data_IF_229007165499
#
_entry.id   IF_229007165499
#
_cell.length_a   1.000
_cell.length_b   1.000
_cell.length_c   1.000
_cell.angle_alpha   90.00
_cell.angle_beta   90.00
_cell.angle_gamma   90.00
#
_symmetry.space_group_name_H-M   'P 1'
#
loop_
_entity.id
_entity.type
_entity.pdbx_description
1 polymer ?
#
# COMPACT_ATOMS: atom_id res chain seq x y z
N UNK A 1 78.01 -15.81 -26.80
CA UNK A 1 76.47 -16.45 -26.58
C UNK A 1 75.87 -15.57 -25.42
N UNK A 2 74.47 -15.26 -25.89
CA UNK A 2 73.69 -13.95 -25.55
C UNK A 2 72.51 -14.75 -25.34
N UNK A 3 71.41 -15.22 -24.21
CA UNK A 3 70.30 -15.93 -24.08
C UNK A 3 69.78 -15.11 -24.11
N UNK A 4 67.94 -15.05 -24.93
CA UNK A 4 67.12 -14.30 -25.28
C UNK A 4 65.93 -14.43 -24.05
N UNK A 5 65.35 -13.32 -23.40
CA UNK A 5 64.82 -13.51 -22.55
C UNK A 5 63.08 -14.01 -22.97
N UNK A 6 62.70 -14.69 -22.24
CA UNK A 6 60.95 -14.83 -22.70
C UNK A 6 60.34 -14.11 -22.33
N UNK A 7 59.02 -13.91 -23.20
CA UNK A 7 58.18 -12.58 -22.88
C UNK A 7 57.20 -13.11 -22.30
N UNK A 8 56.23 -12.40 -21.57
CA UNK A 8 55.43 -13.13 -20.18
C UNK A 8 53.93 -13.23 -21.37
N UNK A 9 53.10 -14.46 -20.94
CA UNK A 9 51.94 -14.59 -21.07
C UNK A 9 50.80 -13.69 -21.16
N UNK A 10 49.58 -13.51 -21.80
CA UNK A 10 48.80 -13.13 -21.61
C UNK A 10 47.76 -13.51 -20.23
N UNK A 11 47.40 -12.34 -19.46
CA UNK A 11 46.54 -12.76 -18.01
C UNK A 11 45.04 -13.19 -18.96
N UNK A 12 44.56 -14.29 -18.34
CA UNK A 12 43.20 -14.97 -18.38
C UNK A 12 42.02 -13.38 -18.23
N UNK A 13 41.37 -13.25 -19.14
CA UNK A 13 40.42 -12.60 -18.71
C UNK A 13 39.25 -12.89 -17.97
N UNK A 14 38.64 -12.09 -16.92
CA UNK A 14 37.85 -12.75 -16.13
C UNK A 14 36.12 -12.87 -17.32
N UNK A 15 35.38 -13.83 -16.27
CA UNK A 15 34.27 -13.98 -17.22
C UNK A 15 33.26 -12.57 -16.95
N UNK A 16 32.72 -12.29 -18.17
CA UNK A 16 31.61 -11.27 -18.62
C UNK A 16 30.39 -12.15 -17.19
N UNK A 17 29.77 -10.87 -17.16
CA UNK A 17 28.70 -11.23 -16.28
C UNK A 17 27.55 -11.29 -17.00
N UNK A 18 27.19 -12.97 -17.31
CA UNK A 18 25.85 -12.99 -17.90
C UNK A 18 24.72 -12.20 -17.67
N UNK A 19 24.18 -11.14 -18.84
CA UNK A 19 23.69 -10.42 -19.06
C UNK A 19 22.34 -11.13 -18.69
N UNK A 20 21.37 -10.19 -17.90
CA UNK A 20 19.53 -11.27 -17.58
C UNK A 20 19.07 -10.81 -19.06
N UNK A 21 18.72 -12.23 -19.99
CA UNK A 21 18.08 -11.71 -21.10
C UNK A 21 16.52 -10.96 -20.67
N UNK A 22 16.14 -10.09 -21.68
CA UNK A 22 14.85 -9.59 -21.55
C UNK A 22 13.16 -10.31 -21.41
N UNK A 23 12.48 -10.26 -20.83
CA UNK A 23 10.92 -11.33 -20.53
C UNK A 23 10.94 -10.85 -22.17
N UNK A 24 10.72 -12.46 -22.81
CA UNK A 24 9.79 -12.31 -23.63
C UNK A 24 8.03 -12.08 -23.39
N UNK A 25 7.52 -11.02 -24.26
CA UNK A 25 5.91 -11.25 -24.35
C UNK A 25 5.21 -11.85 -25.22
N UNK A 26 4.38 -12.17 -24.87
CA UNK A 26 3.63 -13.23 -25.72
C UNK A 26 2.63 -12.08 -26.35
N UNK A 27 2.02 -11.97 -27.56
CA UNK A 27 0.26 -11.28 -27.78
C UNK A 27 -0.59 -12.26 -27.27
N UNK A 28 -1.16 -10.96 -26.66
CA UNK A 28 -2.55 -11.42 -25.41
C UNK A 28 -3.51 -11.90 -27.25
N UNK A 29 -4.19 -13.00 -26.97
CA UNK A 29 -5.16 -13.09 -27.73
C UNK A 29 -6.35 -12.25 -27.92
N UNK A 30 -6.22 -11.30 -27.41
CA UNK A 30 -8.01 -10.03 -27.38
C UNK A 30 -7.25 -9.00 -27.59
N UNK A 31 -6.08 -9.15 -29.00
CA UNK A 31 -5.40 -8.12 -29.71
C UNK A 31 -6.32 -8.13 -30.71
N UNK A 32 -6.99 -6.80 -31.04
CA UNK A 32 -7.85 -6.80 -32.33
C UNK A 32 -8.97 -7.39 -32.23
N UNK A 33 -9.61 -7.94 -31.36
CA UNK A 33 -11.26 -8.06 -31.02
C UNK A 33 -11.92 -6.72 -30.26
N UNK A 34 -13.41 -6.87 -30.42
CA UNK A 34 -14.02 -6.26 -29.72
C UNK A 34 -14.65 -6.76 -28.65
N UNK A 35 -14.94 -6.99 -27.48
CA UNK A 35 -15.28 -7.16 -26.78
C UNK A 35 -16.66 -7.01 -25.95
N UNK A 36 -17.30 -7.44 -25.43
CA UNK A 36 -18.71 -6.57 -24.73
C UNK A 36 -18.12 -6.62 -23.51
N UNK A 37 -18.18 -5.44 -22.75
CA UNK A 37 -17.77 -5.39 -21.26
C UNK A 37 -19.00 -6.23 -20.58
N UNK A 38 -18.51 -7.09 -19.51
CA UNK A 38 -19.56 -7.68 -18.52
C UNK A 38 -19.67 -6.62 -17.97
N UNK A 39 -20.87 -7.13 -17.22
CA UNK A 39 -22.23 -6.22 -16.37
C UNK A 39 -21.54 -5.67 -14.80
N UNK A 40 -20.53 -6.72 -14.72
CA UNK A 40 -19.79 -5.62 -13.27
C UNK A 40 -18.60 -4.90 -13.67
N UNK A 41 -18.17 -5.15 -15.12
CA UNK A 41 -17.25 -4.27 -15.38
C UNK A 41 -17.91 -2.53 -15.62
N UNK A 42 -19.29 -2.77 -16.45
CA UNK A 42 -19.58 -1.75 -16.77
C UNK A 42 -20.36 -0.88 -15.38
N UNK A 43 -20.64 -1.79 -13.95
CA UNK A 43 -21.00 -1.29 -12.73
C UNK A 43 -19.88 -0.45 -12.28
N UNK A 44 -18.60 -0.98 -12.53
CA UNK A 44 -17.44 -0.82 -11.47
C UNK A 44 -16.89 0.51 -12.60
N UNK A 45 -16.79 1.14 -13.88
CA UNK A 45 -16.92 2.38 -14.56
C UNK A 45 -17.85 3.23 -14.45
N UNK A 46 -19.32 3.11 -14.07
CA UNK A 46 -20.16 3.81 -14.34
C UNK A 46 -20.07 4.52 -12.74
N UNK A 47 -19.74 3.57 -11.60
CA UNK A 47 -18.96 4.37 -10.21
C UNK A 47 -18.01 4.97 -10.18
N UNK A 48 -16.99 4.66 -10.56
CA UNK A 48 -15.77 5.38 -11.03
C UNK A 48 -15.73 6.95 -11.56
N UNK A 49 -17.08 6.99 -12.88
CA UNK A 49 -17.27 8.25 -13.05
C UNK A 49 -17.93 9.10 -12.71
N UNK A 50 -18.85 8.22 -11.58
CA UNK A 50 -19.52 9.05 -10.63
C UNK A 50 -18.76 10.02 -9.97
N UNK A 51 -18.07 9.06 -8.95
CA UNK A 51 -17.05 9.87 -8.10
C UNK A 51 -16.11 10.55 -8.96
N UNK A 52 -15.89 10.76 -9.73
CA UNK A 52 -15.06 11.02 -10.47
C UNK A 52 -15.87 13.28 -10.44
N UNK A 53 -16.95 13.09 -11.61
CA UNK A 53 -18.02 14.15 -11.70
C UNK A 53 -18.32 14.66 -10.21
N UNK A 54 -18.62 13.84 -9.37
CA UNK A 54 -19.05 14.56 -7.91
C UNK A 54 -18.19 14.99 -7.00
N UNK A 55 -16.84 14.25 -6.91
CA UNK A 55 -16.11 14.75 -6.46
C UNK A 55 -14.99 15.77 -6.47
N UNK A 56 -14.31 16.82 -5.85
CA UNK A 56 -13.04 17.36 -6.26
C UNK A 56 -11.83 16.95 -5.45
N UNK A 57 -11.66 15.93 -6.45
CA UNK A 57 -10.34 15.45 -5.95
C UNK A 57 -8.89 15.66 -6.25
N UNK A 58 -8.00 15.18 -5.03
CA UNK A 58 -6.84 16.50 -5.49
C UNK A 58 -5.65 15.02 -4.81
N UNK A 59 -4.59 15.30 -4.85
CA UNK A 59 -3.58 13.85 -4.05
C UNK A 59 -2.93 14.72 -3.15
N UNK A 60 -2.36 14.51 -2.44
CA UNK A 60 -0.96 14.72 -1.47
C UNK A 60 -0.05 13.44 -1.68
N UNK A 61 1.13 13.66 -1.45
CA UNK A 61 1.95 12.36 -2.17
C UNK A 61 3.31 12.93 -1.03
N UNK A 62 3.58 11.61 -0.04
CA UNK A 62 4.88 11.52 1.01
C UNK A 62 5.66 10.31 0.68
N UNK A 63 6.93 10.63 1.42
CA UNK A 63 8.00 10.11 1.46
C UNK A 63 8.50 9.19 2.92
N UNK A 64 8.39 7.92 2.83
CA UNK A 64 8.84 7.36 4.25
C UNK A 64 9.72 6.72 4.58
N UNK A 65 10.31 6.49 5.65
CA UNK A 65 11.59 5.20 6.07
C UNK A 65 10.85 4.22 6.87
N UNK A 66 10.17 3.10 6.13
CA UNK A 66 10.03 2.40 6.85
C UNK A 66 11.52 1.24 7.12
N UNK A 67 12.54 1.22 7.12
CA UNK A 67 13.69 0.29 7.06
C UNK A 67 13.79 0.36 8.77
N UNK A 68 13.11 0.74 9.69
CA UNK A 68 12.54 0.14 11.20
C UNK A 68 11.89 -0.81 11.36
N UNK A 69 10.58 -0.51 10.40
CA UNK A 69 9.40 -1.55 10.61
C UNK A 69 9.95 -2.72 9.41
N UNK A 70 10.92 -2.65 8.50
CA UNK A 70 10.86 -3.63 7.52
C UNK A 70 12.00 -4.49 8.82
N UNK A 71 12.68 -4.21 9.87
CA UNK A 71 13.85 -4.99 10.25
C UNK A 71 12.93 -5.62 11.07
N UNK A 72 12.04 -5.01 11.68
CA UNK A 72 11.09 -5.64 12.90
C UNK A 72 10.33 -6.77 12.48
N UNK A 73 9.48 -6.39 11.70
CA UNK A 73 9.03 -7.40 10.88
C UNK A 73 9.87 -8.88 10.23
N UNK A 74 11.25 -8.48 10.08
CA UNK A 74 12.27 -9.54 9.42
C UNK A 74 12.21 -10.78 10.67
N UNK A 75 12.72 -9.58 11.84
CA UNK A 75 12.84 -10.23 13.05
C UNK A 75 11.81 -11.38 13.84
N UNK A 76 10.29 -10.43 13.94
CA UNK A 76 8.93 -11.15 14.26
C UNK A 76 8.39 -12.44 13.42
N UNK A 77 8.72 -12.26 11.96
CA UNK A 77 7.71 -12.85 11.22
C UNK A 77 7.15 -14.66 11.35
N UNK A 78 8.53 -15.17 11.65
CA UNK A 78 8.36 -16.66 11.56
C UNK A 78 7.58 -16.98 13.18
N UNK A 79 8.35 -16.09 13.96
CA UNK A 79 7.32 -16.52 15.13
C UNK A 79 6.10 -15.90 15.45
N UNK A 80 5.92 -14.74 14.67
CA UNK A 80 4.46 -14.48 14.72
C UNK A 80 3.73 -15.20 14.10
N UNK A 81 4.21 -16.34 12.65
CA UNK A 81 4.01 -17.00 12.08
C UNK A 81 3.29 -18.30 12.45
N UNK A 82 4.07 -18.72 13.62
CA UNK A 82 3.52 -19.83 14.47
C UNK A 82 2.99 -19.76 16.01
N UNK A 83 2.33 -18.79 16.16
CA UNK A 83 1.95 -18.15 16.93
C UNK A 83 0.31 -17.97 16.59
N UNK A 84 0.16 -17.18 15.58
CA UNK A 84 -0.59 -16.61 15.16
C UNK A 84 -1.40 -17.40 13.88
N UNK A 85 -0.57 -18.87 13.35
CA UNK A 85 -1.65 -19.20 12.06
C UNK A 85 -1.71 -18.37 10.59
N UNK A 86 -1.07 -17.56 10.85
CA UNK A 86 -1.17 -16.32 9.63
C UNK A 86 0.52 -15.99 9.52
N UNK A 87 0.76 -15.41 8.27
CA UNK A 87 1.88 -14.82 7.65
C UNK A 87 1.69 -13.37 8.14
N UNK A 88 2.87 -12.69 9.21
CA UNK A 88 3.28 -11.25 9.48
C UNK A 88 3.35 -10.59 7.74
N UNK A 89 2.65 -9.92 6.83
CA UNK A 89 2.73 -9.30 5.88
C UNK A 89 2.83 -7.99 6.27
N UNK A 90 3.45 -6.92 5.45
CA UNK A 90 3.97 -5.47 6.15
C UNK A 90 2.56 -4.59 5.87
N UNK A 91 1.34 -5.20 5.44
CA UNK A 91 -0.29 -4.62 4.84
C UNK A 91 -0.45 -4.39 6.46
N UNK A 92 -0.54 -5.42 7.94
CA UNK A 92 -1.50 -4.98 8.65
C UNK A 92 -0.67 -3.47 9.36
N UNK A 93 0.83 -3.40 9.99
CA UNK A 93 1.56 -2.18 9.82
C UNK A 93 0.57 -0.74 9.41
N UNK A 94 0.66 -1.06 8.12
CA UNK A 94 -0.14 0.36 7.70
C UNK A 94 -1.65 0.65 8.02
N UNK A 95 -2.43 -0.40 7.78
CA UNK A 95 -3.81 -0.83 8.11
C UNK A 95 -3.64 -0.11 9.78
N UNK A 96 -2.95 -0.25 10.95
CA UNK A 96 -2.68 -0.37 12.04
C UNK A 96 -2.51 1.30 12.04
N UNK A 97 -1.34 2.15 11.56
CA UNK A 97 -1.08 3.26 11.61
C UNK A 97 -2.09 3.78 10.98
N UNK A 98 -2.65 3.58 9.52
CA UNK A 98 -3.91 4.71 8.88
C UNK A 98 -4.99 4.66 9.95
N UNK A 99 -5.39 3.54 10.85
CA UNK A 99 -6.47 3.38 11.50
C UNK A 99 -6.68 4.28 12.63
N UNK A 100 -5.20 4.10 13.49
CA UNK A 100 -4.70 5.43 14.55
C UNK A 100 -5.02 6.82 13.93
N UNK A 101 -3.92 6.77 13.05
CA UNK A 101 -4.04 8.36 12.71
C UNK A 101 -5.53 8.95 12.46
N UNK A 102 -6.38 7.85 11.88
CA UNK A 102 -7.62 8.40 11.57
C UNK A 102 -8.70 8.90 12.74
N UNK A 103 -8.33 8.30 13.87
CA UNK A 103 -8.96 8.22 15.48
C UNK A 103 -8.83 10.06 15.82
N UNK A 104 -7.39 10.57 15.14
CA UNK A 104 -7.31 11.99 15.31
C UNK A 104 -7.37 12.85 14.15
N UNK A 105 -7.98 12.22 13.48
CA UNK A 105 -8.35 13.33 11.96
C UNK A 105 -9.45 12.88 11.31
N UNK A 106 -10.65 13.28 11.76
CA UNK A 106 -12.27 12.89 11.70
C UNK A 106 -12.66 13.26 10.47
N UNK A 107 -11.92 14.14 9.78
CA UNK A 107 -12.34 14.55 8.36
C UNK A 107 -12.01 13.95 7.22
N UNK A 108 -10.54 12.98 7.66
CA UNK A 108 -10.36 12.15 6.87
C UNK A 108 -11.47 10.97 6.75
N UNK A 109 -12.10 10.89 7.89
CA UNK A 109 -12.92 9.87 8.36
C UNK A 109 -14.42 10.05 8.04
N UNK A 110 -14.61 10.65 7.27
CA UNK A 110 -15.71 10.89 6.89
C UNK A 110 -16.33 11.13 5.61
N UNK A 111 -17.91 11.59 5.46
CA UNK A 111 -18.85 11.50 4.15
C UNK A 111 -19.35 13.07 3.82
N UNK A 112 -19.47 13.62 2.81
CA UNK A 112 -20.47 14.32 2.34
C UNK A 112 -21.71 13.78 2.06
N UNK A 113 -23.12 14.09 2.52
CA UNK A 113 -24.48 13.72 2.39
C UNK A 113 -25.24 14.92 1.65
N UNK A 114 -24.89 15.09 0.51
CA UNK A 114 -25.06 15.78 -0.74
C UNK A 114 -26.26 16.33 -1.05
N UNK A 115 -27.49 15.20 -0.92
CA UNK A 115 -28.86 15.69 -0.94
C UNK A 115 -29.23 16.70 0.25
N UNK A 116 -28.50 16.36 0.95
CA UNK A 116 -29.07 17.24 2.60
C UNK A 116 -27.96 17.87 3.42
N UNK A 117 -27.05 18.46 2.47
CA UNK A 117 -26.06 19.40 3.07
C UNK A 117 -25.26 19.14 4.17
N UNK A 118 -25.42 17.88 4.63
CA UNK A 118 -24.69 17.63 6.26
C UNK A 118 -23.07 17.07 5.73
N UNK A 119 -22.55 16.88 6.64
CA UNK A 119 -21.70 16.08 6.51
C UNK A 119 -21.51 14.92 7.77
N UNK A 120 -21.41 13.67 7.31
CA UNK A 120 -21.13 12.51 8.64
C UNK A 120 -19.67 12.70 8.96
N UNK A 121 -18.99 12.42 10.39
CA UNK A 121 -18.14 11.85 10.53
C UNK A 121 -18.18 10.55 11.37
N UNK A 122 -17.37 9.67 10.86
CA UNK A 122 -17.68 8.06 11.30
C UNK A 122 -16.86 8.09 12.69
N UNK A 123 -17.69 7.15 13.74
CA UNK A 123 -17.32 6.68 15.11
C UNK A 123 -16.30 5.64 15.05
N UNK A 124 -15.87 5.02 13.73
CA UNK A 124 -15.39 3.65 13.94
C UNK A 124 -14.68 3.65 12.19
N UNK A 125 -13.13 2.80 12.45
CA UNK A 125 -12.52 2.99 11.29
C UNK A 125 -12.54 1.30 10.08
N UNK A 126 -13.66 1.66 9.71
CA UNK A 126 -14.06 0.41 8.83
C UNK A 126 -12.93 0.60 7.53
N UNK A 127 -11.90 -0.30 7.37
CA UNK A 127 -10.96 -0.30 6.34
C UNK A 127 -10.91 -1.29 5.00
N UNK A 128 -11.58 -0.62 4.07
CA UNK A 128 -11.79 -1.30 2.79
C UNK A 128 -9.96 -1.45 2.42
N UNK A 129 -10.22 -2.51 2.12
CA UNK A 129 -8.68 -3.41 1.50
C UNK A 129 -8.90 -4.00 -0.04
N UNK A 130 -7.77 -2.64 -0.95
CA UNK A 130 -7.88 -3.41 -2.54
C UNK A 130 -7.11 -4.92 -2.52
N UNK A 131 -8.03 -5.93 -2.72
CA UNK A 131 -7.31 -7.44 -3.01
C UNK A 131 -7.59 -7.37 -4.62
N UNK A 132 -6.47 -7.74 -5.47
CA UNK A 132 -6.49 -8.81 -6.47
C UNK A 132 -6.90 -10.21 -6.85
N UNK A 133 -7.79 -10.05 -7.35
CA UNK A 133 -8.57 -11.29 -7.48
C UNK A 133 -8.71 -11.75 -8.68
N UNK A 134 -9.11 -12.97 -9.11
CA UNK A 134 -9.47 -13.33 -10.61
C UNK A 134 -10.21 -12.65 -11.45
N UNK A 135 -11.33 -12.33 -10.70
CA UNK A 135 -12.62 -11.73 -11.23
C UNK A 135 -12.51 -10.30 -11.22
N UNK A 136 -10.85 -9.47 -10.88
CA UNK A 136 -10.69 -8.11 -10.73
C UNK A 136 -10.15 -7.31 -9.52
N UNK A 137 -9.90 -6.58 -9.24
CA UNK A 137 -9.82 -5.89 -8.04
C UNK A 137 -11.40 -5.73 -7.37
N UNK A 138 -10.99 -6.21 -6.25
CA UNK A 138 -12.37 -6.36 -4.89
C UNK A 138 -11.68 -5.62 -3.78
N UNK A 139 -12.70 -5.10 -2.89
CA UNK A 139 -12.04 -3.70 -2.17
C UNK A 139 -13.13 -4.16 -0.75
N UNK A 140 -13.45 -5.49 -0.03
CA UNK A 140 -13.51 -6.01 0.88
C UNK A 140 -12.84 -5.30 2.34
N UNK A 141 -13.31 -4.92 3.61
CA UNK A 141 -13.78 -4.32 4.57
C UNK A 141 -13.12 -5.04 5.99
N UNK A 142 -11.99 -4.69 6.27
CA UNK A 142 -11.94 -5.05 7.79
C UNK A 142 -12.61 -4.09 8.63
N UNK A 143 -13.95 -4.41 9.48
CA UNK A 143 -15.11 -3.47 10.22
C UNK A 143 -13.92 -3.35 11.37
N UNK A 144 -14.09 -2.36 12.54
CA UNK A 144 -13.78 -1.92 13.68
C UNK A 144 -11.92 -1.92 13.06
N UNK A 145 -11.28 -1.83 12.28
CA UNK A 145 -9.95 -2.07 12.25
C UNK A 145 -8.90 -1.27 13.23
N UNK A 146 -9.78 0.11 13.50
CA UNK A 146 -9.13 0.97 14.83
C UNK A 146 -9.16 0.41 16.29
N UNK A 147 -9.82 -0.70 16.36
CA UNK A 147 -9.81 -1.48 18.30
C UNK A 147 -9.40 -3.11 17.36
N UNK A 148 -8.42 -2.96 16.38
CA UNK A 148 -7.57 -4.42 16.54
C UNK A 148 -6.01 -4.13 16.50
N UNK A 149 -5.74 -4.99 17.32
CA UNK A 149 -3.69 -5.45 17.29
C UNK A 149 -3.36 -5.87 15.45
N UNK A 150 -2.21 -5.97 15.44
CA UNK A 150 -1.64 -6.25 14.41
C UNK A 150 -1.95 -7.70 13.91
N UNK A 151 -2.03 -8.70 15.08
CA UNK A 151 -2.87 -10.04 15.16
C UNK A 151 -4.07 -10.24 14.57
N UNK A 152 -5.04 -9.33 15.08
CA UNK A 152 -6.05 -9.47 14.24
C UNK A 152 -6.21 -9.00 12.92
N UNK A 153 -5.90 -7.34 12.51
CA UNK A 153 -5.92 -7.41 11.15
C UNK A 153 -5.02 -8.15 10.64
N UNK A 154 -4.30 -8.84 10.56
CA UNK A 154 -3.26 -9.89 9.58
C UNK A 154 -4.16 -10.87 9.67
N UNK A 155 -5.50 -11.76 10.58
CA UNK A 155 -6.65 -12.35 10.63
C UNK A 155 -7.65 -12.30 9.64
N UNK A 156 -7.73 -10.96 10.04
CA UNK A 156 -8.82 -10.63 8.97
C UNK A 156 -8.50 -10.49 7.80
N UNK A 157 -7.23 -9.61 7.32
CA UNK A 157 -6.59 -9.35 5.95
C UNK A 157 -6.75 -11.10 5.11
N UNK A 158 -6.10 -11.75 5.70
CA UNK A 158 -5.64 -13.08 5.35
C UNK A 158 -6.71 -13.79 5.16
N UNK A 159 -8.17 -13.79 6.07
CA UNK A 159 -9.55 -14.17 5.58
C UNK A 159 -10.11 -13.43 4.65
N UNK A 160 -10.25 -11.88 4.39
CA UNK A 160 -11.11 -11.54 3.39
C UNK A 160 -10.16 -11.61 2.07
N UNK A 161 -8.52 -11.93 2.20
CA UNK A 161 -8.12 -12.26 0.94
C UNK A 161 -8.12 -14.39 -0.23
N UNK A 162 -8.48 -14.89 1.03
CA UNK A 162 -8.37 -15.88 0.74
C UNK A 162 -9.98 -16.13 0.31
N UNK A 163 -11.25 -15.39 0.82
CA UNK A 163 -12.30 -15.26 0.20
C UNK A 163 -12.36 -14.47 -0.97
N UNK A 164 -11.80 -13.32 -1.48
CA UNK A 164 -11.60 -12.71 -2.52
C UNK A 164 -11.19 -13.82 -3.56
N UNK A 165 -10.02 -14.65 -2.97
CA UNK A 165 -9.38 -15.09 -4.26
C UNK A 165 -10.19 -16.35 -4.73
N UNK A 166 -11.20 -17.48 -3.53
CA UNK A 166 -12.32 -18.45 -3.80
C UNK A 166 -13.27 -17.92 -4.35
N UNK A 167 -13.57 -16.28 -4.56
CA UNK A 167 -14.91 -15.80 -5.11
C UNK A 167 -15.98 -16.39 -3.76
N UNK A 168 -15.05 -16.65 -2.29
CA UNK A 168 -16.80 -16.26 -1.30
C UNK A 168 -16.83 -14.93 -0.42
N UNK A 169 -16.36 -13.74 -1.42
CA UNK A 169 -17.04 -12.53 -0.93
C UNK A 169 -18.53 -12.04 -0.60
N UNK A 170 -19.00 -12.18 0.63
CA UNK A 170 -20.35 -11.63 0.74
C UNK A 170 -20.31 -10.49 0.90
N UNK A 171 -21.73 -9.66 0.21
CA UNK A 171 -22.19 -8.11 -0.07
C UNK A 171 -21.56 -7.71 1.30
N UNK A 172 -21.92 -8.68 2.66
CA UNK A 172 -21.68 -7.67 4.04
C UNK A 172 -20.15 -7.13 3.94
N UNK A 173 -19.29 -7.77 3.83
CA UNK A 173 -17.62 -8.11 3.67
C UNK A 173 -17.43 -7.12 2.61
N UNK A 174 -18.09 -6.94 1.85
CA UNK A 174 -18.06 -5.39 0.62
C UNK A 174 -18.78 -4.42 1.03
N UNK A 175 -19.08 -4.08 2.30
CA UNK A 175 -19.83 -2.48 2.91
C UNK A 175 -19.05 -2.19 4.11
N UNK A 176 -19.78 -0.75 4.17
CA UNK A 176 -19.26 -0.18 5.22
C UNK A 176 -18.11 0.28 5.52
N UNK A 177 -17.26 0.54 4.29
CA UNK A 177 -16.25 1.18 4.58
C UNK A 177 -16.27 2.52 4.89
N UNK A 178 -16.09 2.98 5.56
CA UNK A 178 -15.10 4.78 6.14
C UNK A 178 -14.12 5.22 5.51
N UNK A 179 -12.97 4.24 5.20
CA UNK A 179 -11.68 4.37 4.44
C UNK A 179 -11.55 3.40 3.81
N UNK A 180 -10.53 3.76 3.00
CA UNK A 180 -9.92 2.59 1.63
C UNK A 180 -8.37 2.85 1.57
N UNK A 181 -7.58 1.73 1.90
CA UNK A 181 -6.32 1.50 1.25
C UNK A 181 -6.22 0.67 0.57
N UNK A 182 -5.14 1.08 -0.64
CA UNK A 182 -5.01 0.26 -2.21
C UNK A 182 -3.38 0.30 -2.05
N UNK A 183 -2.76 -1.13 -2.71
CA UNK A 183 -1.41 -1.34 -2.12
C UNK A 183 -1.31 -1.80 -3.57
N UNK A 184 -0.61 -1.30 -4.58
CA UNK A 184 -0.14 -0.95 -5.82
C UNK A 184 1.19 -1.28 -6.06
N UNK A 185 2.07 -0.73 -4.95
CA UNK A 185 3.50 -1.18 -4.33
C UNK A 185 3.72 -2.61 -4.73
N UNK A 186 2.83 -3.37 -4.16
CA UNK A 186 2.99 -4.83 -4.65
C UNK A 186 3.43 -5.43 -5.88
N UNK A 187 2.81 -4.50 -6.82
CA UNK A 187 3.31 -4.39 -8.35
C UNK A 187 4.12 -3.66 -8.09
N UNK A 188 5.04 -3.18 -7.64
CA UNK A 188 6.42 -2.06 -8.33
C UNK A 188 5.44 -0.59 -8.69
N UNK A 189 4.78 -0.37 -8.32
CA UNK A 189 4.09 0.65 -8.80
C UNK A 189 4.34 1.79 -7.51
N UNK A 190 5.20 3.14 -7.98
CA UNK A 190 5.74 4.25 -6.92
C UNK A 190 5.07 4.59 -5.91
N UNK A 191 4.10 5.37 -6.59
CA UNK A 191 2.60 5.90 -5.88
C UNK A 191 1.38 6.25 -6.87
N UNK A 192 0.11 6.11 -6.60
CA UNK A 192 -1.03 6.35 -7.67
C UNK A 192 -1.71 7.12 -6.96
N UNK A 193 -2.52 8.19 -8.04
CA UNK A 193 -3.20 9.10 -7.49
C UNK A 193 -4.81 7.88 -7.78
N UNK A 194 -5.16 7.58 -6.72
CA UNK A 194 -6.23 6.60 -6.54
C UNK A 194 -7.55 7.67 -6.54
N UNK A 195 -8.24 6.91 -7.45
CA UNK A 195 -9.98 7.64 -7.54
C UNK A 195 -10.24 7.01 -6.47
N UNK A 196 -11.05 8.30 -5.39
CA UNK A 196 -11.49 8.39 -4.21
C UNK A 196 -12.87 7.61 -4.34
N UNK A 197 -13.17 6.37 -3.59
CA UNK A 197 -14.52 5.65 -3.29
C UNK A 197 -16.09 6.70 -3.29
N UNK A 198 -16.43 6.50 -3.70
CA UNK A 198 -17.98 6.91 -3.51
C UNK A 198 -18.62 6.83 -2.12
N UNK A 199 -19.19 7.63 -1.63
CA UNK A 199 -18.83 7.97 0.04
C UNK A 199 -18.33 7.87 1.21
N UNK A 200 -16.77 8.40 0.65
CA UNK A 200 -15.55 7.94 1.70
C UNK A 200 -15.13 9.55 1.24
N UNK A 201 -14.28 10.29 2.29
CA UNK A 201 -13.68 11.08 2.12
C UNK A 201 -12.17 11.52 1.30
N UNK A 202 -11.93 10.12 1.19
CA UNK A 202 -10.05 9.46 0.97
C UNK A 202 -9.65 8.37 0.98
N UNK A 203 -8.93 8.36 -0.06
CA UNK A 203 -7.81 6.98 -0.05
C UNK A 203 -6.31 6.95 0.45
N UNK A 204 -6.20 5.74 1.27
CA UNK A 204 -4.43 6.00 1.09
C UNK A 204 -4.00 4.56 0.34
N UNK A 205 -3.06 5.45 -1.11
CA UNK A 205 -2.50 4.50 -2.09
C UNK A 205 -0.68 4.48 -1.13
N UNK A 206 -0.83 3.01 -1.19
CA UNK A 206 0.98 2.14 -0.82
C UNK A 206 1.77 1.49 -2.10
N UNK A 207 2.62 2.52 -1.94
CA UNK A 207 4.31 2.56 -3.05
C UNK A 207 4.58 1.30 -2.75
N UNK A 208 5.37 1.34 -3.85
CA UNK A 208 6.89 -0.14 -3.76
C UNK A 208 7.85 0.26 -2.35
N UNK A 209 7.93 -0.55 -1.75
CA UNK A 209 9.11 -0.72 -0.70
C UNK A 209 10.92 -0.79 -1.76
N UNK A 210 11.21 0.37 -1.98
CA UNK A 210 12.51 0.59 -2.86
C UNK A 210 13.99 0.64 -1.82
N UNK A 211 14.58 -0.11 -1.84
CA UNK A 211 16.08 0.16 -1.08
C UNK A 211 16.28 1.72 -2.17
N UNK A 212 16.94 2.91 -1.27
CA UNK A 212 17.05 4.17 -1.86
C UNK A 212 18.33 4.84 -0.89
N UNK A 213 19.43 5.68 -1.43
CA UNK A 213 19.90 5.98 -0.92
C UNK A 213 19.43 7.08 -0.36
N UNK A 214 19.61 7.67 1.01
CA UNK A 214 19.07 8.93 1.71
C UNK A 214 19.98 9.52 2.76
N UNK A 215 19.65 10.72 2.65
CA UNK A 215 20.67 11.55 3.79
C UNK A 215 19.83 11.21 5.33
N UNK A 216 20.83 11.47 6.19
CA UNK A 216 20.53 10.50 7.36
C UNK A 216 21.32 11.47 8.44
N UNK A 217 20.52 12.29 9.45
CA UNK A 217 21.21 12.78 10.74
C UNK A 217 21.47 11.93 11.61
N UNK A 218 22.50 11.89 11.83
CA UNK A 218 23.12 11.19 13.53
C UNK A 218 23.79 11.94 14.12
N UNK A 219 24.19 11.39 15.36
CA UNK A 219 24.84 12.33 16.24
C UNK A 219 25.94 12.31 16.31
N UNK A 220 27.12 11.33 15.11
CA UNK A 220 27.95 12.20 14.74
C UNK A 220 28.22 13.04 13.20
N UNK A 221 26.74 13.63 13.00
CA UNK A 221 27.10 14.25 11.70
C UNK A 221 26.02 13.45 10.65
N UNK A 222 26.07 14.06 9.44
CA UNK A 222 24.84 13.86 8.23
C UNK A 222 25.76 12.82 7.80
N UNK A 223 24.68 11.59 7.36
CA UNK A 223 25.25 9.97 6.47
C UNK A 223 24.66 10.09 5.60
N UNK A 224 25.09 9.59 4.41
CA UNK A 224 24.21 9.01 3.09
C UNK A 224 24.29 7.20 3.50
N UNK A 225 22.84 6.83 3.86
CA UNK A 225 23.00 5.25 3.87
C UNK A 225 21.77 5.01 3.49
N UNK A 226 21.70 3.44 3.13
CA UNK A 226 20.87 2.70 2.33
C UNK A 226 19.08 2.49 2.66
N UNK A 227 18.39 3.01 2.90
CA UNK A 227 16.85 3.00 3.54
C UNK A 227 15.86 2.44 2.50
N UNK A 228 14.78 1.31 3.37
CA UNK A 228 13.86 0.97 2.55
C UNK A 228 12.68 2.23 2.34
N UNK A 229 12.97 2.90 1.43
CA UNK A 229 11.73 4.03 1.31
C UNK A 229 10.64 3.51 0.60
N UNK A 230 9.45 4.11 1.19
CA UNK A 230 8.31 3.88 0.30
C UNK A 230 7.55 5.23 0.09
N UNK A 231 5.95 5.03 -1.25
CA UNK A 231 5.50 6.46 -1.05
C UNK A 231 4.42 6.02 -0.52
N UNK A 232 3.72 7.07 0.36
CA UNK A 232 2.01 7.21 0.94
C UNK A 232 1.43 8.22 0.06
N UNK A 233 0.60 7.85 -0.94
CA UNK A 233 -0.15 9.20 -1.53
C UNK A 233 -1.99 8.89 -0.88
N UNK A 234 -2.17 10.30 -0.79
CA UNK A 234 -3.74 10.27 -0.21
C UNK A 234 -4.32 10.97 -1.38
N UNK A 235 -5.22 10.47 -1.56
CA UNK A 235 -6.32 11.28 -2.37
C UNK A 235 -7.53 10.98 -1.65
N UNK A 236 -8.26 12.18 -2.04
CA UNK A 236 -9.10 12.86 -1.02
C UNK A 236 -10.05 13.73 -1.74
N UNK A 237 -11.29 14.37 -1.33
CA UNK A 237 -12.25 15.02 -2.02
C UNK A 237 -12.16 16.69 -0.96
N UNK A 238 -11.71 17.59 -2.07
CA UNK A 238 -11.20 18.36 -1.36
C UNK A 238 -12.73 19.85 -1.11
N UNK A 239 -13.68 19.36 -1.14
CA UNK A 239 -14.62 19.80 -1.08
C UNK A 239 -15.30 19.71 0.76
N UNK A 240 -14.16 18.41 1.31
CA UNK A 240 -13.94 18.17 2.54
C UNK A 240 -13.02 18.45 3.22
N UNK A 241 -11.82 18.01 2.36
CA UNK A 241 -10.36 17.61 2.44
C UNK A 241 -9.46 18.97 2.34
N UNK A 242 -8.91 19.58 2.98
CA UNK A 242 -8.14 20.97 2.92
C UNK A 242 -6.39 20.27 3.01
N UNK A 243 -5.85 20.36 1.92
CA UNK A 243 -4.44 20.58 1.67
C UNK A 243 -3.90 20.21 3.15
N UNK A 244 -3.61 20.78 4.00
CA UNK A 244 -3.43 21.30 5.26
C UNK A 244 -3.86 19.79 6.25
N UNK A 245 -4.83 19.69 6.13
CA UNK A 245 -5.75 18.01 6.86
C UNK A 245 -5.17 16.78 6.50
N UNK A 246 -4.64 16.79 4.96
CA UNK A 246 -4.22 15.44 3.97
C UNK A 246 -2.97 15.45 4.77
N UNK A 247 -2.21 16.76 4.77
CA UNK A 247 -0.55 16.75 5.39
C UNK A 247 -0.34 16.34 6.40
N UNK A 248 -1.34 16.73 7.32
CA UNK A 248 -1.45 16.38 8.68
C UNK A 248 -1.63 15.02 9.14
N UNK A 249 -2.71 14.46 8.08
CA UNK A 249 -3.36 12.93 8.16
C UNK A 249 -1.95 12.68 8.01
N UNK A 250 -1.13 12.51 6.48
CA UNK A 250 -0.04 11.84 6.00
C UNK A 250 1.40 11.71 6.86
N UNK A 251 1.41 12.71 7.53
CA UNK A 251 2.56 12.74 8.25
C UNK A 251 2.56 12.60 9.59
N UNK A 252 1.39 12.00 10.63
CA UNK A 252 1.15 11.50 11.14
C UNK A 252 1.01 10.08 11.39
N UNK A 253 0.54 9.73 10.16
CA UNK A 253 0.78 8.26 9.06
C UNK A 253 2.21 7.76 9.22
N UNK A 254 3.03 8.91 8.41
CA UNK A 254 4.67 8.64 8.58
C UNK A 254 5.28 8.51 9.65
N UNK A 255 4.71 9.33 10.75
CA UNK A 255 5.22 8.96 12.24
C UNK A 255 5.02 7.67 12.56
N UNK A 256 4.38 7.16 12.99
CA UNK A 256 3.32 5.93 13.14
C UNK A 256 4.57 4.91 12.66
N UNK A 257 4.39 4.77 10.99
CA UNK A 257 5.70 4.09 10.49
C UNK A 257 7.09 4.21 10.56
N UNK A 258 7.19 5.44 10.55
CA UNK A 258 8.96 5.71 10.94
C UNK A 258 9.32 5.29 12.14
N UNK A 259 8.36 5.31 13.13
CA UNK A 259 8.82 5.30 14.62
C UNK A 259 9.21 3.53 14.53
N UNK A 260 8.10 2.80 14.21
CA UNK A 260 8.39 1.52 13.74
C UNK A 260 8.23 0.77 15.36
N UNK A 261 7.17 1.16 16.34
CA UNK A 261 7.18 1.31 17.74
C UNK A 261 6.09 -0.30 17.79
N UNK A 262 6.27 -1.07 16.85
CA UNK A 262 5.33 -2.49 17.29
C UNK A 262 6.03 -3.75 17.78
N UNK A 263 6.63 -3.50 18.88
CA UNK A 263 7.45 -4.63 19.21
C UNK A 263 6.61 -5.48 20.03
N UNK A 264 5.48 -4.63 20.90
CA UNK A 264 4.58 -4.61 22.13
C UNK A 264 3.57 -5.88 21.21
N UNK A 265 2.93 -4.97 19.90
CA UNK A 265 1.99 -5.87 19.64
C UNK A 265 2.69 -7.71 18.69
N UNK A 266 3.93 -7.43 18.93
CA UNK A 266 3.80 -8.54 18.17
C UNK A 266 5.36 -9.50 18.95
N UNK A 267 4.66 -9.25 20.74
CA UNK A 267 5.21 -10.10 21.92
C UNK A 267 6.87 -10.12 21.28
N UNK A 268 7.79 -8.93 20.97
CA UNK A 268 9.01 -8.50 20.72
C UNK A 268 9.65 -8.14 22.44
#
# INVERSE_FOLDING_TARGET
AKAAAAAPAPAAAAPAASAKAAPKLEASPLRGQTVKMTRMRKVIGDNMMKALHSQAQLTSVVEVDVTKLMKLRAKAKDGFAAREGVKLSPMPFYVKAAAQALKAHPVINARINEDEGTITYFDSENIGIAVDAEKGLMTPVIKGAGDLNIAGISKKTAELAGKARGGGLTPDDMSGATFTISNTGSRGALFDTVIVPPNQAAILGIGATVKRPAVIETEEGTVIGVRDMTYLSLSYDHRLVDGADAARYLTAVKAILEAGEFEVELGL
#
